data_IF_285131379602
#
_entry.id   IF_285131379602
#
_cell.length_a   1.000
_cell.length_b   1.000
_cell.length_c   1.000
_cell.angle_alpha   90.00
_cell.angle_beta   90.00
_cell.angle_gamma   90.00
#
_symmetry.space_group_name_H-M   'P 1'
#
loop_
_entity.id
_entity.type
_entity.pdbx_description
1 polymer ?
#
# COMPACT_ATOMS: atom_id res chain seq x y z
N UNK A 1 1.97 25.85 5.25
CA UNK A 1 1.85 24.55 5.49
C UNK A 1 2.99 23.74 4.58
N UNK A 2 3.70 23.21 5.50
CA UNK A 2 5.04 22.56 4.45
C UNK A 2 4.66 21.55 3.44
N UNK A 3 4.83 20.94 2.50
CA UNK A 3 4.49 20.26 1.02
C UNK A 3 4.66 18.54 1.88
N UNK A 4 6.23 18.58 2.65
CA UNK A 4 6.27 17.29 3.22
C UNK A 4 5.10 16.48 3.78
N UNK A 5 4.06 17.55 4.59
CA UNK A 5 2.87 16.99 5.21
C UNK A 5 2.18 16.81 4.58
N UNK A 6 1.68 16.93 3.03
CA UNK A 6 0.89 16.99 2.25
C UNK A 6 1.12 15.11 2.14
N UNK A 7 2.63 14.92 1.26
CA UNK A 7 2.48 13.81 1.02
C UNK A 7 2.91 12.82 1.82
N UNK A 8 2.84 13.47 3.84
CA UNK A 8 2.96 12.23 4.23
C UNK A 8 1.44 11.55 4.80
N UNK A 9 0.42 11.96 4.29
CA UNK A 9 -1.25 12.23 5.15
C UNK A 9 -1.51 11.28 3.80
N UNK A 10 -1.66 11.43 1.91
CA UNK A 10 -1.97 10.58 1.27
C UNK A 10 -0.94 9.27 1.18
N UNK A 11 -1.05 8.24 2.19
CA UNK A 11 -0.90 6.94 1.92
C UNK A 11 -1.22 6.27 0.64
N UNK A 12 -0.93 6.98 -0.53
CA UNK A 12 -1.12 6.15 -1.63
C UNK A 12 0.05 5.34 -2.78
N UNK A 13 0.21 3.82 -2.19
CA UNK A 13 1.10 3.17 -2.56
C UNK A 13 1.54 3.07 -3.71
N UNK A 14 0.49 3.71 -4.91
CA UNK A 14 0.74 3.68 -6.01
C UNK A 14 1.55 4.92 -6.65
N UNK A 15 1.54 6.36 -6.08
CA UNK A 15 1.91 7.34 -6.11
C UNK A 15 3.46 7.13 -5.43
N UNK A 16 3.74 6.31 -4.70
CA UNK A 16 5.06 6.03 -4.67
C UNK A 16 5.87 4.85 -4.79
N UNK A 17 5.21 3.81 -5.68
CA UNK A 17 5.56 3.07 -7.00
C UNK A 17 5.73 3.92 -7.98
N UNK A 18 5.75 4.48 -8.49
CA UNK A 18 5.27 5.97 -9.72
C UNK A 18 6.84 6.77 -9.61
N UNK A 19 6.69 6.75 -8.02
CA UNK A 19 8.17 7.42 -7.99
C UNK A 19 9.17 7.37 -7.88
N UNK A 20 9.25 5.88 -7.27
CA UNK A 20 10.35 4.77 -7.58
C UNK A 20 10.71 4.65 -8.79
N UNK A 21 9.96 4.13 -9.75
CA UNK A 21 10.45 3.83 -10.81
C UNK A 21 10.94 5.14 -11.58
N UNK A 22 10.59 6.21 -11.41
CA UNK A 22 10.92 7.65 -12.13
C UNK A 22 12.32 8.09 -11.57
N UNK A 23 12.70 7.91 -10.38
CA UNK A 23 13.99 8.00 -9.46
C UNK A 23 14.88 6.81 -9.86
N UNK A 24 14.47 5.56 -10.12
CA UNK A 24 15.26 4.43 -10.83
C UNK A 24 15.89 5.04 -12.26
N UNK A 25 14.31 5.65 -13.09
CA UNK A 25 14.97 5.77 -14.22
C UNK A 25 16.31 6.88 -14.39
N UNK A 26 15.90 8.15 -13.61
CA UNK A 26 16.65 8.86 -13.17
C UNK A 26 18.26 8.76 -12.78
N UNK A 27 18.07 8.00 -12.09
CA UNK A 27 19.27 7.41 -11.55
C UNK A 27 20.20 6.28 -12.69
N UNK A 28 19.46 5.66 -13.39
CA UNK A 28 19.83 4.56 -14.80
C UNK A 28 20.64 5.59 -15.91
N UNK A 29 19.92 6.46 -16.23
CA UNK A 29 20.56 7.23 -16.70
C UNK A 29 21.91 8.32 -16.81
N UNK A 30 22.04 8.68 -14.83
CA UNK A 30 22.79 9.38 -14.25
C UNK A 30 24.34 8.39 -14.59
N UNK A 31 23.86 6.55 -14.48
CA UNK A 31 24.63 6.02 -14.34
C UNK A 31 25.19 5.61 -15.96
N UNK A 32 24.46 5.53 -16.79
CA UNK A 32 24.92 5.22 -17.80
C UNK A 32 25.65 6.63 -18.47
N UNK A 33 25.71 7.71 -18.13
CA UNK A 33 26.21 8.66 -18.47
C UNK A 33 27.34 8.71 -18.11
N UNK A 34 27.62 8.70 -16.57
CA UNK A 34 28.76 7.93 -15.85
C UNK A 34 30.15 7.05 -16.60
N UNK A 35 29.05 6.13 -16.86
CA UNK A 35 29.84 5.26 -17.93
C UNK A 35 30.49 5.14 -19.46
N UNK A 36 29.78 5.55 -20.07
CA UNK A 36 30.20 6.24 -21.25
C UNK A 36 31.17 7.23 -21.06
N UNK A 37 30.82 8.07 -20.51
CA UNK A 37 32.16 9.52 -20.01
C UNK A 37 33.42 9.09 -19.51
N UNK A 38 33.15 8.04 -18.79
CA UNK A 38 34.32 7.16 -18.08
C UNK A 38 35.27 6.02 -19.55
N UNK A 39 34.12 5.73 -19.96
CA UNK A 39 34.50 4.74 -21.28
C UNK A 39 35.36 5.87 -22.40
N UNK A 40 34.86 6.91 -22.28
CA UNK A 40 35.66 7.81 -23.51
C UNK A 40 36.78 8.75 -23.20
N UNK A 41 36.75 8.67 -21.61
CA UNK A 41 38.43 9.07 -20.99
C UNK A 41 39.19 7.81 -20.98
N UNK A 42 39.12 6.74 -20.72
CA UNK A 42 40.25 6.26 -20.35
C UNK A 42 40.21 5.24 -21.69
N UNK A 43 39.73 5.37 -22.84
CA UNK A 43 39.74 4.38 -23.81
C UNK A 43 39.33 2.53 -23.88
N UNK A 44 38.70 2.72 -23.03
CA UNK A 44 38.68 1.24 -22.10
C UNK A 44 37.12 1.19 -22.30
N UNK A 45 36.43 -0.15 -23.33
CA UNK A 45 34.89 0.02 -23.00
C UNK A 45 34.47 -1.13 -21.80
N UNK A 46 35.27 -1.91 -21.10
CA UNK A 46 35.19 -2.23 -19.77
C UNK A 46 34.01 -1.41 -18.85
N UNK A 47 34.36 -0.22 -18.90
CA UNK A 47 33.50 0.82 -17.72
C UNK A 47 32.33 0.69 -18.34
N UNK A 48 31.99 1.07 -19.64
CA UNK A 48 30.38 0.83 -20.50
C UNK A 48 29.39 -0.28 -20.18
N UNK A 49 30.69 -1.20 -20.74
CA UNK A 49 29.70 -2.47 -20.20
C UNK A 49 29.67 -3.13 -18.15
N UNK A 50 30.17 -2.37 -17.34
CA UNK A 50 30.24 -2.65 -16.10
C UNK A 50 29.11 -1.56 -15.64
N UNK A 51 28.80 -0.46 -16.28
CA UNK A 51 27.64 0.88 -16.28
C UNK A 51 26.46 -0.40 -16.78
N UNK A 52 25.98 -1.09 -17.86
CA UNK A 52 25.22 -1.53 -18.32
C UNK A 52 24.91 -2.54 -17.85
N UNK A 53 25.26 -3.43 -16.98
CA UNK A 53 25.28 -4.57 -16.00
C UNK A 53 24.47 -3.89 -14.76
N UNK A 54 25.13 -2.45 -14.26
CA UNK A 54 24.54 -1.96 -12.91
C UNK A 54 23.60 -1.47 -13.55
N UNK A 55 22.91 -0.83 -14.70
CA UNK A 55 21.66 -0.76 -14.57
C UNK A 55 20.72 -1.69 -15.13
N UNK A 56 21.16 -3.11 -15.06
CA UNK A 56 20.67 -3.79 -15.43
C UNK A 56 19.77 -4.62 -13.66
N UNK A 57 20.92 -4.31 -12.97
CA UNK A 57 20.94 -4.90 -11.79
C UNK A 57 19.55 -4.04 -11.16
N UNK A 58 20.12 -3.04 -11.04
CA UNK A 58 19.15 -1.37 -10.78
C UNK A 58 17.66 -2.08 -11.03
N UNK A 59 17.17 -2.25 -12.20
CA UNK A 59 15.96 -2.19 -12.91
C UNK A 59 15.28 -3.78 -12.41
N UNK A 60 15.94 -4.62 -12.04
CA UNK A 60 15.71 -5.93 -11.65
C UNK A 60 15.64 -5.64 -10.35
N UNK A 61 15.73 -5.38 -9.27
CA UNK A 61 15.82 -4.63 -7.62
C UNK A 61 14.17 -3.72 -7.73
N UNK A 62 14.06 -2.74 -8.63
CA UNK A 62 13.00 -2.31 -8.62
C UNK A 62 11.69 -2.86 -9.28
N UNK A 63 11.88 -3.91 -10.55
CA UNK A 63 11.08 -4.49 -10.90
C UNK A 63 10.45 -5.53 -9.72
N UNK A 64 11.50 -6.20 -8.99
CA UNK A 64 10.71 -6.95 -7.49
C UNK A 64 10.17 -6.08 -6.90
N UNK A 65 10.66 -5.14 -6.30
CA UNK A 65 9.85 -4.00 -5.46
C UNK A 65 8.70 -3.67 -6.13
N UNK A 66 8.32 -3.11 -7.03
CA UNK A 66 7.07 -3.12 -7.83
C UNK A 66 6.25 -4.41 -7.96
N UNK A 67 6.71 -5.72 -8.12
CA UNK A 67 5.88 -6.88 -7.64
C UNK A 67 5.39 -7.15 -6.19
N UNK A 68 6.23 -7.29 -5.93
CA UNK A 68 5.86 -7.38 -4.01
C UNK A 68 5.06 -6.12 -3.91
N UNK A 69 4.93 -4.97 -4.30
CA UNK A 69 3.85 -3.68 -4.11
C UNK A 69 2.55 -4.33 -4.76
N UNK A 70 2.53 -4.56 -5.78
CA UNK A 70 1.46 -4.87 -6.33
C UNK A 70 0.61 -5.97 -6.21
N UNK A 71 1.11 -6.98 -5.63
CA UNK A 71 1.06 -8.19 -4.50
C UNK A 71 -0.06 -8.22 -3.57
N UNK A 72 1.16 -7.14 -2.68
CA UNK A 72 -0.19 -6.69 -1.27
C UNK A 72 -1.32 -6.24 -1.94
N UNK A 73 -1.66 -5.29 -3.03
CA UNK A 73 -2.69 -4.84 -3.08
C UNK A 73 -3.61 -5.59 -4.45
N UNK A 74 -3.15 -6.52 -4.81
CA UNK A 74 -4.27 -7.64 -5.39
C UNK A 74 -4.78 -8.56 -4.18
N UNK A 75 -4.18 -8.59 -3.47
CA UNK A 75 -4.33 -9.58 -2.03
C UNK A 75 -5.53 -8.53 -1.34
N UNK A 76 -5.73 -7.09 -1.36
CA UNK A 76 -6.76 -6.89 -1.01
C UNK A 76 -5.63 -5.82 0.28
N UNK A 77 -5.48 -4.38 0.85
CA UNK A 77 -4.93 -4.20 1.54
C UNK A 77 -5.81 -3.78 2.47
N UNK A 78 -5.84 -4.49 3.52
CA UNK A 78 -6.42 -4.53 5.02
C UNK A 78 -6.61 -3.19 5.27
N UNK A 79 -7.39 -2.75 6.29
CA UNK A 79 -7.98 -1.26 6.86
C UNK A 79 -7.53 -1.35 8.70
N UNK A 80 -6.35 -0.18 8.69
CA UNK A 80 -6.05 -0.15 9.49
C UNK A 80 -6.61 -0.32 10.74
N UNK A 81 -5.71 -0.78 11.66
CA UNK A 81 -6.46 -2.00 12.82
C UNK A 81 -7.19 -1.02 13.78
N UNK A 82 -6.74 0.55 13.58
CA UNK A 82 -6.86 1.28 14.82
C UNK A 82 -8.89 2.01 14.14
N UNK A 83 -9.13 1.46 12.73
CA UNK A 83 -10.12 2.35 12.33
C UNK A 83 -10.99 1.05 12.69
N UNK A 84 -10.29 -0.57 12.45
CA UNK A 84 -11.32 -1.66 12.32
C UNK A 84 -11.73 -1.66 13.94
N UNK A 85 -10.90 -1.22 14.80
CA UNK A 85 -11.07 -1.47 16.37
C UNK A 85 -12.49 -0.08 16.61
N UNK A 86 -12.39 0.77 16.11
CA UNK A 86 -12.95 2.09 16.43
C UNK A 86 -14.78 1.74 15.82
N UNK A 87 -14.64 0.55 14.45
CA UNK A 87 -16.06 0.36 14.03
C UNK A 87 -16.11 -0.53 14.80
N UNK A 88 -15.51 -1.81 15.51
CA UNK A 88 -15.83 -2.53 16.44
C UNK A 88 -16.51 -2.04 17.69
N UNK A 89 -15.99 -1.36 18.42
CA UNK A 89 -16.54 -0.90 19.46
C UNK A 89 -17.75 0.05 18.82
N UNK A 90 -18.19 0.98 17.94
CA UNK A 90 -18.97 1.01 17.53
C UNK A 90 -20.01 0.12 17.16
N UNK A 91 -19.86 -0.81 16.96
CA UNK A 91 -20.64 -2.31 16.60
C UNK A 91 -21.06 -2.50 18.41
N UNK A 92 -20.30 -2.91 19.18
CA UNK A 92 -20.42 -3.35 20.33
C UNK A 92 -21.02 -2.03 21.75
N UNK A 93 -21.18 -1.38 21.21
CA UNK A 93 -21.72 -0.28 21.71
C UNK A 93 -23.21 -0.32 21.95
N UNK A 94 -23.60 -0.70 21.08
CA UNK A 94 -25.57 -1.16 20.71
C UNK A 94 -25.68 -2.46 21.81
N UNK A 95 -26.89 -2.29 22.22
CA UNK A 95 -26.97 -2.96 23.45
C UNK A 95 -27.90 -3.99 22.97
N UNK A 96 -27.95 -4.06 21.42
CA UNK A 96 -28.92 -5.14 20.48
C UNK A 96 -27.91 -5.76 19.82
N UNK A 97 -26.31 -6.18 20.27
CA UNK A 97 -25.71 -6.46 19.25
C UNK A 97 -24.62 -7.34 20.78
N UNK A 98 -24.18 -8.59 20.63
CA UNK A 98 -24.05 -9.33 21.86
C UNK A 98 -22.41 -9.77 21.36
N UNK A 99 -21.76 -9.94 19.91
CA UNK A 99 -20.82 -10.08 19.88
C UNK A 99 -20.33 -9.48 18.19
N UNK A 100 -19.04 -9.51 17.71
CA UNK A 100 -18.37 -9.43 16.28
C UNK A 100 -17.58 -10.15 16.11
N UNK A 101 -17.61 -10.71 14.73
CA UNK A 101 -16.61 -11.77 14.84
C UNK A 101 -16.80 -11.91 12.95
N UNK A 102 -15.32 -12.66 12.62
CA UNK A 102 -15.22 -12.71 11.06
C UNK A 102 -15.06 -11.56 10.55
N UNK A 103 -14.14 -10.35 10.82
CA UNK A 103 -14.21 -9.45 10.47
C UNK A 103 -13.79 -9.51 9.47
N UNK A 104 -13.80 -8.60 7.89
CA UNK A 104 -12.83 -8.53 6.97
C UNK A 104 -13.01 -7.26 6.17
N UNK A 105 -11.80 -6.48 6.70
CA UNK A 105 -12.07 -4.93 5.86
C UNK A 105 -10.88 -4.79 4.51
N UNK A 106 -11.12 -4.34 3.71
CA UNK A 106 -10.25 -4.29 2.30
C UNK A 106 -10.56 -2.52 2.07
N UNK A 107 -9.34 -2.11 1.58
CA UNK A 107 -9.71 -1.21 0.67
C UNK A 107 -9.88 -1.33 -0.41
N UNK A 108 -11.44 -0.22 -1.04
CA UNK A 108 -11.55 -0.57 -2.70
C UNK A 108 -11.39 0.38 -3.32
N UNK A 109 -10.92 1.73 -2.59
CA UNK A 109 -10.24 2.70 -3.02
C UNK A 109 -9.70 4.17 -2.55
N UNK A 110 -9.64 4.95 -2.81
CA UNK A 110 -8.30 6.28 -2.24
C UNK A 110 -9.16 6.77 -0.75
N UNK A 111 -10.31 7.09 -0.94
CA UNK A 111 -11.02 7.26 0.50
C UNK A 111 -12.26 5.94 0.47
N UNK A 112 -12.35 5.11 0.18
CA UNK A 112 -13.56 4.28 0.08
C UNK A 112 -12.94 2.66 0.76
N UNK A 113 -13.53 2.05 1.87
CA UNK A 113 -13.28 0.70 1.96
C UNK A 113 -14.62 -0.05 2.29
N UNK A 114 -14.18 -1.21 2.49
CA UNK A 114 -15.35 -2.53 2.34
C UNK A 114 -14.74 -3.15 3.62
N UNK A 115 -15.95 -2.88 4.26
CA UNK A 115 -16.04 -3.80 5.58
C UNK A 115 -17.26 -4.72 6.19
N UNK A 116 -16.85 -5.66 6.15
CA UNK A 116 -17.91 -7.22 6.19
C UNK A 116 -17.58 -7.56 8.02
N UNK A 117 -18.48 -8.01 8.45
CA UNK A 117 -18.19 -8.27 9.93
C UNK A 117 -19.80 -9.82 9.76
N UNK A 118 -19.23 -10.50 10.89
CA UNK A 118 -20.64 -11.29 10.71
C UNK A 118 -20.94 -10.95 12.84
N UNK A 119 -21.79 -10.70 12.79
CA UNK A 119 -22.60 -9.89 14.12
C UNK A 119 -23.90 -10.76 14.89
N UNK A 120 -23.63 -11.34 15.95
CA UNK A 120 -24.51 -11.61 16.79
C UNK A 120 -25.63 -10.94 17.63
N UNK A 121 -26.77 -11.10 17.30
CA UNK A 121 -27.54 -10.32 18.06
C UNK A 121 -28.42 -10.98 19.13
N UNK A 122 -28.37 -10.09 20.24
CA UNK A 122 -29.35 -10.67 21.74
C UNK A 122 -30.90 -11.03 21.03
N UNK A 123 -30.93 -12.11 21.02
CA UNK A 123 -32.67 -12.39 20.72
C UNK A 123 -33.88 -11.55 22.23
N UNK A 124 -33.10 -12.02 23.23
CA UNK A 124 -34.03 -11.72 24.08
C UNK A 124 -34.42 -10.14 23.86
N UNK A 125 -33.47 -9.32 23.85
CA UNK A 125 -33.22 -7.59 23.41
C UNK A 125 -34.26 -7.36 22.46
N UNK A 126 -34.57 -8.42 21.43
CA UNK A 126 -35.08 -8.01 20.28
C UNK A 126 -36.48 -8.83 20.33
N UNK A 127 -37.11 -9.87 20.88
CA UNK A 127 -38.32 -10.56 21.25
C UNK A 127 -38.95 -9.34 22.51
N UNK A 128 -37.74 -8.93 23.20
CA UNK A 128 -38.79 -7.71 24.26
C UNK A 128 -39.07 -6.28 24.17
N UNK A 129 -38.66 -5.94 22.70
CA UNK A 129 -38.83 -4.76 21.62
C UNK A 129 -40.07 -4.99 20.85
N UNK A 130 -40.35 -6.36 20.33
CA UNK A 130 -40.93 -6.23 19.12
C UNK A 130 -42.98 -6.83 20.29
N UNK A 131 -42.60 -7.34 21.13
CA UNK A 131 -43.90 -8.06 22.36
C UNK A 131 -44.25 -6.37 22.78
N UNK A 132 -43.39 -5.41 22.99
CA UNK A 132 -43.75 -4.18 23.14
C UNK A 132 -44.35 -3.10 22.39
N UNK A 133 -44.94 -3.90 20.95
CA UNK A 133 -45.27 -3.06 20.33
C UNK A 133 -47.23 -3.75 20.58
#
# INVERSE_FOLDING_TARGET
MSFYKHVTRTKDPFMMAVLLEDLSACVGVVMAGCGIGASHITGNPLWDSLASVSIGVLLGGVAVSLIRLNQKYLLGQSVEPEIEKGIRELLLARPSIDNVYAVQSQWVGPSTFSYKAEVDFDGTFLAAKLLRM
#
